data_IF_485172725796
#
_entry.id   IF_485172725796
#
_cell.length_a   1.000
_cell.length_b   1.000
_cell.length_c   1.000
_cell.angle_alpha   90.00
_cell.angle_beta   90.00
_cell.angle_gamma   90.00
#
_symmetry.space_group_name_H-M   'P 1'
#
loop_
_entity.id
_entity.type
_entity.pdbx_description
1 polymer ?
#
# COMPACT_ATOMS: atom_id res chain seq x y z
N UNK A 1 -12.12 -2.87 7.84
CA UNK A 1 -10.86 -3.88 7.02
C UNK A 1 -10.62 -4.81 7.92
N UNK A 2 -10.70 -5.93 7.78
CA UNK A 2 -10.83 -6.87 8.60
C UNK A 2 -8.93 -7.03 9.11
N UNK A 3 -8.11 -6.61 7.90
CA UNK A 3 -6.47 -7.27 8.53
C UNK A 3 -6.35 -6.37 9.47
N UNK A 4 -6.54 -5.33 9.64
CA UNK A 4 -5.78 -4.21 10.40
C UNK A 4 -6.10 -4.75 12.06
N UNK A 5 -7.08 -5.27 12.28
CA UNK A 5 -7.57 -6.08 13.37
C UNK A 5 -6.09 -7.10 13.97
N UNK A 6 -5.54 -7.81 13.10
CA UNK A 6 -4.17 -8.72 12.71
C UNK A 6 -2.93 -7.96 14.18
N UNK A 7 -3.16 -6.42 13.58
CA UNK A 7 -1.99 -5.62 14.28
C UNK A 7 -2.97 -4.86 16.08
N UNK A 8 -1.74 -4.95 16.91
CA UNK A 8 -2.08 -4.31 18.37
C UNK A 8 -2.73 -2.58 18.10
N UNK A 9 -2.43 -2.27 17.06
CA UNK A 9 -3.46 -1.39 16.98
C UNK A 9 -3.73 -0.47 15.30
N UNK A 10 -4.97 -1.59 15.27
CA UNK A 10 -5.88 -1.18 14.04
C UNK A 10 -5.86 0.58 13.47
N UNK A 11 -6.44 1.12 14.31
CA UNK A 11 -6.54 2.54 13.61
C UNK A 11 -4.86 2.88 12.87
N UNK A 12 -3.85 2.91 13.79
CA UNK A 12 -2.39 3.00 12.96
C UNK A 12 -2.58 2.37 11.98
N UNK A 13 -2.83 1.08 11.33
CA UNK A 13 -2.33 0.60 9.98
C UNK A 13 -3.13 0.80 9.35
N UNK A 14 -4.73 0.92 9.23
CA UNK A 14 -5.93 0.56 8.73
C UNK A 14 -5.51 1.90 7.17
N UNK A 15 -4.87 2.77 7.59
CA UNK A 15 -5.19 3.84 6.66
C UNK A 15 -3.43 3.69 5.37
N UNK A 16 -2.48 2.89 5.89
CA UNK A 16 -1.46 2.51 5.20
C UNK A 16 -2.00 0.61 4.86
N UNK A 17 -2.53 0.29 5.42
CA UNK A 17 -2.87 -1.37 4.51
C UNK A 17 -3.55 -1.01 3.25
N UNK A 18 -4.39 0.15 3.59
CA UNK A 18 -5.61 0.64 2.44
C UNK A 18 -4.80 1.44 1.36
N UNK A 19 -4.26 2.48 1.54
CA UNK A 19 -3.44 3.34 0.46
C UNK A 19 -2.27 1.88 -0.40
N UNK A 20 -1.03 0.85 0.49
CA UNK A 20 -0.52 0.36 -0.20
C UNK A 20 -1.58 -0.85 -1.19
N UNK A 21 -2.23 -1.36 -0.84
CA UNK A 21 -3.46 -1.92 -1.03
C UNK A 21 -4.18 -1.11 -2.58
N UNK A 22 -4.52 -0.42 -2.78
CA UNK A 22 -5.28 0.84 -3.81
C UNK A 22 -4.13 0.88 -4.76
N UNK A 23 -3.08 1.13 -3.92
CA UNK A 23 -1.33 1.41 -5.17
C UNK A 23 -1.41 -0.10 -5.78
N UNK A 24 -1.40 -1.18 -5.37
CA UNK A 24 -1.15 -2.41 -6.24
C UNK A 24 -2.33 -2.64 -7.19
N UNK A 25 -3.41 -2.43 -6.90
CA UNK A 25 -4.70 -2.48 -7.54
C UNK A 25 -4.58 -1.63 -8.93
N UNK A 26 -4.63 -0.06 -8.77
CA UNK A 26 -4.56 0.48 -9.49
C UNK A 26 -3.67 1.38 -10.17
N UNK A 27 -2.62 1.48 -9.89
CA UNK A 27 -1.17 1.84 -10.33
C UNK A 27 -0.82 0.24 -11.10
N UNK A 28 -1.25 -0.45 -10.07
CA UNK A 28 0.11 -1.74 -10.32
C UNK A 28 -0.61 -2.44 -11.57
N UNK A 29 -2.34 -3.00 -11.32
CA UNK A 29 -2.76 -3.81 -11.92
C UNK A 29 -3.36 -3.39 -12.91
N UNK A 30 -3.84 -2.58 -12.47
CA UNK A 30 -4.91 -1.40 -14.03
C UNK A 30 -4.31 -0.62 -14.45
N UNK A 31 -2.88 -0.53 -14.36
CA UNK A 31 -2.10 0.32 -14.96
C UNK A 31 -2.78 2.04 -15.15
N UNK A 32 -3.16 2.23 -13.91
CA UNK A 32 -3.73 3.84 -13.66
C UNK A 32 -2.49 4.54 -13.00
N UNK A 33 -1.83 5.30 -14.48
CA UNK A 33 -0.55 6.40 -14.05
C UNK A 33 -0.82 7.48 -13.08
N UNK A 34 -0.16 7.92 -12.28
CA UNK A 34 -0.46 9.26 -11.23
C UNK A 34 -0.97 10.67 -12.22
N UNK A 35 -0.60 11.08 -12.91
CA UNK A 35 -1.11 12.01 -13.93
C UNK A 35 -2.97 11.74 -14.67
N UNK A 36 -2.59 10.55 -14.88
CA UNK A 36 -4.05 9.90 -15.54
C UNK A 36 -5.12 9.41 -14.31
N UNK A 37 -4.70 9.30 -13.13
CA UNK A 37 -5.44 9.23 -11.87
C UNK A 37 -5.66 10.80 -11.06
N UNK A 38 -5.13 11.79 -11.29
CA UNK A 38 -5.40 13.21 -10.97
C UNK A 38 -6.52 13.84 -12.32
N UNK A 39 -6.22 13.59 -13.38
CA UNK A 39 -7.25 13.73 -14.47
C UNK A 39 -8.57 13.59 -13.60
N UNK A 40 -8.41 12.11 -14.00
CA UNK A 40 -9.68 10.88 -13.89
C UNK A 40 -10.47 12.05 -12.67
N UNK A 41 -9.75 11.90 -11.45
CA UNK A 41 -10.48 12.66 -10.14
C UNK A 41 -10.72 13.99 -10.26
N UNK A 42 -10.51 14.99 -11.19
CA UNK A 42 -10.57 16.52 -11.87
C UNK A 42 -11.97 16.50 -12.58
N UNK A 43 -12.34 14.88 -13.17
CA UNK A 43 -13.32 14.79 -14.26
C UNK A 43 -14.57 13.63 -13.43
N UNK A 44 -14.04 13.69 -12.19
CA UNK A 44 -14.96 12.47 -11.56
C UNK A 44 -15.73 11.38 -12.12
N UNK A 45 -14.31 11.12 -12.80
CA UNK A 45 -14.59 9.48 -13.50
C UNK A 45 -13.27 8.14 -13.40
N UNK A 46 -13.04 8.55 -12.28
CA UNK A 46 -12.17 7.28 -11.68
C UNK A 46 -12.33 5.70 -11.24
N UNK A 47 -13.67 5.89 -10.43
CA UNK A 47 -14.49 5.06 -10.33
C UNK A 47 -15.42 4.07 -11.51
N UNK A 48 -15.83 5.56 -12.71
CA UNK A 48 -16.31 4.60 -13.95
C UNK A 48 -14.86 3.70 -14.85
N UNK A 49 -13.36 4.56 -14.86
CA UNK A 49 -12.42 4.12 -15.12
C UNK A 49 -11.76 2.77 -14.74
N UNK A 50 -12.25 2.68 -13.39
CA UNK A 50 -11.87 1.46 -12.57
C UNK A 50 -12.40 -0.06 -12.95
N UNK A 51 -13.89 0.85 -12.86
CA UNK A 51 -14.93 -0.95 -13.41
C UNK A 51 -15.06 -0.75 -14.83
N UNK A 52 -14.59 0.00 -15.77
CA UNK A 52 -14.48 -0.20 -17.17
C UNK A 52 -13.05 -1.18 -17.36
N UNK A 53 -11.74 -0.82 -16.59
CA UNK A 53 -10.81 -2.10 -17.06
C UNK A 53 -10.77 -3.55 -15.95
N UNK A 54 -11.52 -3.05 -14.66
CA UNK A 54 -12.16 -4.59 -14.41
C UNK A 54 -12.58 -5.33 -15.06
N UNK A 55 -13.55 -4.69 -16.40
CA UNK A 55 -14.41 -5.72 -16.89
C UNK A 55 -13.57 -6.00 -18.44
N UNK A 56 -12.11 -4.89 -18.53
CA UNK A 56 -11.36 -5.71 -19.55
C UNK A 56 -10.29 -6.80 -19.54
N UNK A 57 -10.58 -7.64 -20.64
CA UNK A 57 -9.46 -8.89 -20.28
C UNK A 57 -7.99 -8.53 -20.33
N UNK A 58 -7.41 -7.72 -20.60
CA UNK A 58 -6.19 -7.14 -20.66
C UNK A 58 -6.07 -6.56 -18.99
N UNK A 59 -6.96 -6.82 -18.13
CA UNK A 59 -6.30 -6.63 -16.64
C UNK A 59 -6.75 -7.50 -15.65
N UNK A 60 -8.44 -7.73 -15.78
CA UNK A 60 -9.29 -8.71 -15.16
C UNK A 60 -8.81 -9.86 -14.62
N UNK A 61 -7.65 -10.77 -15.33
CA UNK A 61 -6.44 -11.51 -15.02
C UNK A 61 -5.93 -11.65 -14.05
N UNK A 62 -5.89 -10.17 -13.67
CA UNK A 62 -4.24 -9.30 -12.92
C UNK A 62 -5.06 -9.47 -11.93
N UNK A 63 -3.75 -10.37 -10.56
CA UNK A 63 -4.25 -10.35 -9.68
C UNK A 63 -2.91 -9.66 -8.45
N UNK A 64 -3.51 -9.18 -7.84
CA UNK A 64 -2.96 -8.81 -6.30
C UNK A 64 -2.80 -9.45 -5.37
N UNK A 65 -1.62 -9.90 -4.31
CA UNK A 65 -1.66 -10.69 -3.39
C UNK A 65 -1.47 -9.70 -2.27
N UNK A 66 -1.56 -10.33 -1.28
CA UNK A 66 -1.61 -9.77 0.41
C UNK A 66 -1.23 -10.97 1.10
N UNK A 67 -0.07 -11.06 1.65
CA UNK A 67 0.28 -12.39 2.16
C UNK A 67 0.42 -12.07 4.19
N UNK A 68 0.01 -11.78 4.73
CA UNK A 68 0.45 -11.11 6.27
C UNK A 68 1.38 -12.28 6.59
N UNK A 69 2.10 -11.54 7.40
CA UNK A 69 3.08 -12.75 8.30
C UNK A 69 3.45 -12.28 10.06
N UNK A 70 3.18 -12.93 10.73
CA UNK A 70 3.33 -13.35 12.05
C UNK A 70 4.69 -14.17 12.63
N UNK A 71 5.10 -13.12 13.33
CA UNK A 71 6.66 -13.61 13.76
C UNK A 71 6.67 -12.65 15.43
N UNK A 72 7.34 -13.63 16.17
CA UNK A 72 7.48 -13.48 17.46
C UNK A 72 7.99 -11.29 17.93
N UNK A 73 8.58 -10.92 16.87
CA UNK A 73 8.88 -9.54 17.02
C UNK A 73 8.03 -8.72 16.16
N UNK A 74 7.64 -9.13 15.62
CA UNK A 74 6.92 -8.30 14.24
C UNK A 74 6.14 -8.55 13.78
N UNK A 75 5.30 -8.25 12.84
CA UNK A 75 4.40 -8.36 12.08
C UNK A 75 4.24 -7.70 10.37
N UNK A 76 4.26 -8.28 9.49
CA UNK A 76 4.35 -7.52 8.22
C UNK A 76 3.72 -7.97 7.09
N UNK A 77 3.15 -7.23 6.71
CA UNK A 77 2.14 -7.34 5.60
C UNK A 77 2.95 -7.40 4.18
N UNK A 78 3.33 -8.30 2.81
CA UNK A 78 3.51 -8.52 1.89
C UNK A 78 2.57 -8.11 0.89
N UNK A 79 2.66 -7.34 -0.03
CA UNK A 79 1.58 -6.85 -1.21
C UNK A 79 2.45 -7.00 -2.54
N UNK A 80 2.01 -7.68 -3.69
CA UNK A 80 2.24 -7.93 -4.58
C UNK A 80 2.01 -7.82 -5.85
N UNK A 81 2.10 -7.27 -6.57
CA UNK A 81 1.04 -6.78 -8.08
C UNK A 81 1.50 -7.12 -9.39
N UNK A 82 1.21 -7.36 -10.75
CA UNK A 82 1.29 -7.89 -11.61
C UNK A 82 1.72 -6.95 -12.74
N UNK A 83 2.34 -5.42 -12.64
CA UNK A 83 2.72 -4.51 -13.10
C UNK A 83 4.28 -4.73 -13.16
N UNK A 84 4.26 -3.54 -14.27
CA UNK A 84 6.53 -3.71 -14.89
C UNK A 84 6.73 -2.57 -13.34
N UNK A 85 6.02 -2.36 -12.26
CA UNK A 85 6.52 -1.71 -11.67
C UNK A 85 6.96 -0.04 -11.60
N UNK A 86 7.08 1.04 -10.61
CA UNK A 86 7.33 2.33 -10.78
C UNK A 86 8.49 2.52 -10.00
N UNK A 87 7.92 4.10 -10.07
CA UNK A 87 9.72 4.49 -9.46
C UNK A 87 9.79 5.13 -7.74
N UNK A 88 9.55 4.03 -6.51
CA UNK A 88 8.48 4.28 -5.49
C UNK A 88 9.23 5.25 -4.83
N UNK A 89 11.15 5.85 -5.01
CA UNK A 89 11.61 6.16 -4.28
C UNK A 89 11.25 7.62 -4.49
N UNK A 90 10.58 7.75 -4.97
CA UNK A 90 10.11 9.73 -4.64
C UNK A 90 8.74 9.78 -3.84
N UNK A 91 7.97 8.88 -3.80
CA UNK A 91 6.72 8.50 -3.11
C UNK A 91 7.15 8.27 -1.08
N UNK A 92 8.33 7.69 -1.11
CA UNK A 92 8.74 7.59 0.27
C UNK A 92 8.41 8.81 1.60
N UNK A 93 8.74 9.65 1.07
CA UNK A 93 8.70 10.69 1.98
C UNK A 93 7.77 12.06 1.44
N UNK A 94 7.53 12.46 1.96
CA UNK A 94 6.49 14.12 1.99
C UNK A 94 7.39 15.09 0.97
N UNK A 95 6.48 15.28 -0.12
CA UNK A 95 7.10 16.19 -0.71
C UNK A 95 6.66 17.73 -0.97
N UNK A 96 7.14 18.61 -0.29
CA UNK A 96 6.68 20.02 -0.36
C UNK A 96 5.81 20.56 -1.75
N UNK A 97 6.48 19.84 -3.26
CA UNK A 97 6.23 20.10 -4.26
C UNK A 97 4.91 19.27 -4.79
N UNK A 98 4.96 18.63 -3.98
CA UNK A 98 3.13 17.57 -3.88
C UNK A 98 2.18 17.90 -3.01
N UNK A 99 2.42 18.70 -2.28
CA UNK A 99 1.63 19.12 -0.85
C UNK A 99 0.42 19.50 -1.02
N UNK A 100 0.11 19.92 -2.05
CA UNK A 100 -1.13 20.58 -2.60
C UNK A 100 -1.57 18.83 -3.90
N UNK A 101 -1.25 18.32 -3.75
CA UNK A 101 -1.79 17.23 -4.74
C UNK A 101 -2.87 16.51 -3.82
N UNK A 102 -4.26 16.37 -4.74
CA UNK A 102 -5.25 15.27 -3.85
C UNK A 102 -5.04 14.17 -3.61
N UNK A 103 -4.08 13.24 -4.18
CA UNK A 103 -3.46 12.14 -3.79
C UNK A 103 -1.96 11.95 -4.20
N UNK A 104 -1.34 10.67 -3.78
CA UNK A 104 0.22 10.28 -4.51
C UNK A 104 0.88 10.78 -3.01
N UNK A 105 0.41 11.04 -1.68
CA UNK A 105 1.03 10.71 -0.34
C UNK A 105 0.83 9.33 0.74
N UNK A 106 -0.21 8.50 -0.10
CA UNK A 106 -0.66 7.15 0.50
C UNK A 106 0.70 6.42 0.95
N UNK A 107 1.53 6.38 0.26
CA UNK A 107 2.85 5.72 0.73
C UNK A 107 3.34 6.59 1.49
N UNK A 108 3.78 8.05 1.46
CA UNK A 108 4.80 8.15 2.84
C UNK A 108 4.23 8.43 4.00
N UNK A 109 2.60 8.48 4.18
CA UNK A 109 2.35 8.00 4.95
C UNK A 109 1.92 6.82 5.68
N UNK A 110 2.06 5.50 4.80
CA UNK A 110 2.42 3.99 5.30
C UNK A 110 3.78 4.12 5.79
N UNK A 111 4.58 4.71 5.34
CA UNK A 111 6.06 5.07 5.61
C UNK A 111 5.95 5.29 6.81
N UNK A 112 5.51 6.97 7.32
CA UNK A 112 5.85 7.64 8.20
C UNK A 112 4.69 7.10 9.44
N UNK A 113 3.95 6.94 9.45
CA UNK A 113 2.86 7.06 10.31
C UNK A 113 2.25 5.36 10.32
N UNK A 114 1.98 4.49 9.38
CA UNK A 114 1.28 2.97 9.53
C UNK A 114 1.97 2.50 10.23
N UNK A 115 3.38 2.31 9.79
CA UNK A 115 4.67 1.31 9.45
C UNK A 115 5.88 1.76 10.40
N UNK A 116 6.66 0.93 10.74
CA UNK A 116 7.77 1.55 11.32
C UNK A 116 9.00 1.02 9.91
N UNK A 117 8.35 0.29 9.24
CA UNK A 117 9.47 0.05 7.71
C UNK A 117 8.54 -0.23 7.30
N UNK A 118 9.09 0.46 5.70
CA UNK A 118 8.33 0.28 4.50
C UNK A 118 9.82 0.10 3.41
N UNK A 119 9.58 -1.67 2.59
CA UNK A 119 10.47 -1.65 1.68
C UNK A 119 9.45 -2.40 0.46
N UNK A 120 10.10 -1.24 -0.62
CA UNK A 120 9.72 -2.09 -1.94
C UNK A 120 11.17 -2.79 -2.39
N UNK A 121 10.57 -3.82 -3.31
CA UNK A 121 11.08 -5.23 -3.82
C UNK A 121 11.04 -4.89 -5.68
N UNK A 122 11.92 -5.57 -6.18
CA UNK A 122 11.87 -6.23 -7.94
C UNK A 122 12.01 -4.43 -8.36
N UNK A 123 11.02 -4.44 -9.52
CA UNK A 123 11.09 -3.45 -10.24
C UNK A 123 9.99 -1.95 -9.26
N UNK A 124 9.67 -2.23 -7.90
CA UNK A 124 8.67 -1.73 -7.20
C UNK A 124 7.30 -2.06 -7.25
N UNK A 125 6.87 -3.81 -8.17
CA UNK A 125 5.64 -4.37 -8.03
C UNK A 125 5.71 -5.34 -6.81
N UNK A 126 6.32 -5.20 -5.72
CA UNK A 126 6.78 -5.74 -3.97
C UNK A 126 6.66 -4.67 -3.58
N UNK A 127 6.01 -4.99 -2.56
CA UNK A 127 5.76 -3.79 -0.71
C UNK A 127 6.21 -4.91 0.30
N UNK A 128 6.63 -4.68 1.02
CA UNK A 128 6.93 -5.28 2.88
C UNK A 128 6.57 -4.14 3.62
N UNK A 129 5.78 -4.57 4.84
CA UNK A 129 5.78 -3.63 5.74
C UNK A 129 6.56 -4.62 6.64
N UNK A 130 7.04 -3.45 7.56
CA UNK A 130 7.10 -4.30 9.37
C UNK A 130 6.59 -3.07 10.46
N UNK A 131 5.97 -3.94 11.21
CA UNK A 131 5.53 -3.27 12.66
C UNK A 131 6.35 -4.24 13.46
N UNK A 132 7.23 -3.44 14.88
CA UNK A 132 7.73 -4.14 15.61
C UNK A 132 6.81 -4.23 16.76
N UNK A 133 7.00 -5.88 17.41
CA UNK A 133 6.09 -5.92 18.88
C UNK A 133 7.23 -5.53 19.56
N UNK A 134 6.37 -4.76 20.71
CA UNK A 134 7.39 -4.62 21.53
C UNK A 134 7.54 -6.06 22.35
N UNK A 135 9.04 -6.37 22.71
CA UNK A 135 9.83 -7.33 23.37
C UNK A 135 9.05 -7.80 24.65
N UNK A 136 7.70 -8.96 24.65
CA UNK A 136 7.78 -9.34 25.95
C UNK A 136 8.72 -9.76 26.89
N UNK A 137 8.69 -8.89 27.19
CA UNK A 137 9.85 -9.45 28.32
C UNK A 137 9.62 -10.72 29.17
N UNK A 138 10.56 -11.97 29.20
CA UNK A 138 10.32 -13.67 29.68
C UNK A 138 9.54 -12.75 30.79
N UNK A 139 8.41 -13.31 31.27
CA UNK A 139 7.66 -13.34 32.52
C UNK A 139 8.85 -14.45 33.42
N UNK A 140 9.47 -13.66 34.63
CA UNK A 140 9.89 -13.78 35.40
C UNK A 140 8.94 -15.00 36.37
N UNK A 141 9.59 -16.11 36.16
CA UNK A 141 8.60 -17.52 36.66
C UNK A 141 9.59 -17.31 37.93
N UNK A 142 9.04 -16.77 38.99
CA UNK A 142 8.82 -16.91 40.54
C UNK A 142 8.69 -18.06 40.78
#
# INVERSE_FOLDING_TARGET
>A
MLLAHAYPDANRVVTGILELTLNAIEHGNLNIGYKEKSRLIEEERLDNEIERRLSDPLYSSREATAQFVRRPDRLSLHITDQCKGFEWRKYLNFDPERAFDTHGRGIAMANKVSFDRIEYRGNGNQVITALQLGTVAPALVA
#
